data_IF_635586740328
#
_entry.id   IF_635586740328
#
_cell.length_a   1.000
_cell.length_b   1.000
_cell.length_c   1.000
_cell.angle_alpha   90.00
_cell.angle_beta   90.00
_cell.angle_gamma   90.00
#
_symmetry.space_group_name_H-M   'P 1'
#
loop_
_entity.id
_entity.type
_entity.pdbx_description
1 polymer ?
#
# COMPACT_ATOMS: atom_id res chain seq x y z
N UNK A 1 -22.53 -9.35 -17.75
CA UNK A 1 -21.69 -9.13 -16.81
C UNK A 1 -21.09 -7.63 -16.66
N UNK A 2 -20.48 -7.50 -15.31
CA UNK A 2 -20.31 -5.58 -15.31
C UNK A 2 -19.66 -6.32 -14.32
N UNK A 3 -18.27 -6.19 -13.96
CA UNK A 3 -17.36 -6.05 -12.90
C UNK A 3 -16.78 -4.57 -12.53
N UNK A 4 -16.77 -4.90 -11.52
CA UNK A 4 -15.86 -3.37 -10.35
C UNK A 4 -15.17 -4.39 -9.82
N UNK A 5 -14.00 -3.66 -9.25
CA UNK A 5 -13.02 -3.75 -8.25
C UNK A 5 -13.28 -3.16 -7.34
N UNK A 6 -13.33 -4.66 -6.22
CA UNK A 6 -14.03 -4.39 -4.96
C UNK A 6 -12.65 -3.87 -3.71
N UNK A 7 -11.81 -5.03 -3.92
CA UNK A 7 -11.37 -4.90 -2.87
C UNK A 7 -9.43 -5.49 -3.99
N UNK A 8 -8.22 -4.98 -3.00
CA UNK A 8 -7.07 -5.55 -3.23
C UNK A 8 -6.28 -5.76 -1.89
N UNK A 9 -5.21 -6.57 -1.96
CA UNK A 9 -4.80 -6.70 -0.48
C UNK A 9 -3.35 -6.73 -0.70
N UNK A 10 -2.92 -5.63 0.80
CA UNK A 10 -1.25 -5.41 1.21
C UNK A 10 -0.79 -6.27 2.22
N UNK A 11 0.33 -7.15 2.30
CA UNK A 11 0.71 -7.95 3.44
C UNK A 11 1.46 -6.53 3.72
N UNK A 12 1.28 -6.63 5.67
CA UNK A 12 1.43 -5.72 6.54
C UNK A 12 2.51 -6.33 7.71
N UNK A 13 3.54 -5.80 8.27
CA UNK A 13 4.07 -6.66 9.60
C UNK A 13 3.17 -6.43 10.71
N UNK A 14 3.19 -5.21 10.69
CA UNK A 14 2.50 -4.45 12.04
C UNK A 14 1.18 -3.31 11.72
N UNK A 15 -0.04 -3.48 11.67
CA UNK A 15 -0.99 -3.10 11.27
C UNK A 15 -1.15 -0.92 11.99
N UNK A 16 -0.58 -0.62 13.00
CA UNK A 16 -0.94 0.60 13.57
C UNK A 16 0.45 0.98 12.73
N UNK A 17 1.75 0.45 12.35
CA UNK A 17 2.43 1.02 11.96
C UNK A 17 1.99 1.45 10.27
N UNK A 18 1.34 0.43 9.45
CA UNK A 18 0.92 0.67 8.09
C UNK A 18 -0.36 2.03 8.34
N UNK A 19 -1.17 2.15 9.44
CA UNK A 19 -1.83 2.73 9.36
C UNK A 19 -1.26 4.31 9.44
N UNK A 20 -0.12 4.49 10.40
CA UNK A 20 0.21 5.32 10.34
C UNK A 20 1.31 6.17 8.70
N UNK A 21 1.43 4.79 8.49
CA UNK A 21 1.67 5.37 6.52
C UNK A 21 0.22 5.57 5.99
N UNK A 22 -0.85 5.00 5.67
CA UNK A 22 -1.85 4.86 4.89
C UNK A 22 -2.89 5.68 4.98
N UNK A 23 -3.04 5.89 6.51
CA UNK A 23 -3.77 6.63 7.44
C UNK A 23 -3.45 8.18 7.43
N UNK A 24 -2.44 8.44 8.00
CA UNK A 24 -1.65 9.40 8.74
C UNK A 24 -1.12 10.28 7.52
N UNK A 25 -0.30 9.20 7.01
CA UNK A 25 0.51 10.15 5.48
C UNK A 25 0.09 10.16 4.43
N UNK A 26 -0.94 9.14 4.20
CA UNK A 26 -1.11 9.46 2.71
C UNK A 26 -2.96 9.93 2.69
N UNK A 27 -3.46 9.95 4.02
CA UNK A 27 -4.74 10.51 3.92
C UNK A 27 -5.87 9.47 4.07
N UNK A 28 -5.43 7.91 3.59
CA UNK A 28 -7.02 7.24 3.64
C UNK A 28 -7.24 7.36 4.31
N UNK A 29 -8.81 7.19 4.07
CA UNK A 29 -9.68 6.53 5.36
C UNK A 29 -9.90 4.88 5.46
N UNK A 30 -10.19 4.85 7.00
CA UNK A 30 -10.38 3.21 7.49
C UNK A 30 -11.79 3.19 7.36
N UNK A 31 -12.06 2.11 7.21
CA UNK A 31 -13.29 1.53 6.70
C UNK A 31 -13.82 0.23 7.35
N UNK A 32 -12.63 -0.34 7.92
CA UNK A 32 -13.33 -1.05 8.65
C UNK A 32 -11.54 -2.02 9.60
N UNK A 33 -11.79 -2.34 10.99
CA UNK A 33 -10.67 -2.97 11.17
C UNK A 33 -11.05 -4.25 11.77
N UNK A 34 -11.02 -5.25 11.92
CA UNK A 34 -11.82 -6.80 12.24
C UNK A 34 -10.52 -7.81 13.09
N UNK A 35 -10.64 -8.20 14.06
CA UNK A 35 -9.75 -9.24 14.90
C UNK A 35 -10.81 -10.78 14.60
N UNK A 36 -9.98 -11.40 14.29
CA UNK A 36 -10.10 -12.65 14.51
C UNK A 36 -9.31 -13.47 14.24
N UNK A 37 -9.05 -15.10 15.29
CA UNK A 37 -8.41 -16.01 15.57
C UNK A 37 -6.92 -15.34 15.71
N UNK A 38 -6.74 -14.31 15.96
CA UNK A 38 -5.08 -13.67 16.13
C UNK A 38 -4.50 -13.08 15.22
N UNK A 39 -5.49 -13.01 13.99
CA UNK A 39 -5.36 -12.12 13.05
C UNK A 39 -5.92 -10.96 13.22
N UNK A 40 -5.41 -9.80 12.23
CA UNK A 40 -6.35 -8.39 12.20
C UNK A 40 -6.48 -8.10 10.71
N UNK A 41 -7.44 -7.34 10.09
CA UNK A 41 -7.70 -7.14 8.92
C UNK A 41 -8.10 -5.39 9.24
N UNK A 42 -7.24 -4.71 8.81
CA UNK A 42 -7.68 -3.15 8.29
C UNK A 42 -7.81 -2.76 6.91
N UNK A 43 -8.69 -2.12 6.62
CA UNK A 43 -9.34 -2.27 5.69
C UNK A 43 -9.29 -0.23 5.27
N UNK A 44 -8.49 0.30 4.58
CA UNK A 44 -8.80 1.49 4.01
C UNK A 44 -9.02 1.53 2.66
N UNK A 45 -9.03 3.27 2.22
CA UNK A 45 -9.18 3.27 0.87
C UNK A 45 -9.43 4.68 0.64
N UNK A 46 -9.04 5.38 -0.42
CA UNK A 46 -9.00 6.93 -0.80
C UNK A 46 -10.58 7.12 -0.89
N UNK A 47 -10.95 8.55 -0.32
CA UNK A 47 -12.07 9.14 -0.38
C UNK A 47 -12.69 9.38 -1.37
N UNK A 48 -11.79 9.71 -2.52
CA UNK A 48 -12.42 9.84 -3.87
C UNK A 48 -12.94 8.96 -4.57
N UNK A 49 -12.78 7.18 -4.00
CA UNK A 49 -13.13 5.99 -4.33
C UNK A 49 -13.74 5.48 -3.77
N UNK A 50 -15.24 5.37 -3.07
CA UNK A 50 -15.64 4.88 -1.77
C UNK A 50 -15.68 3.11 -2.58
N UNK A 51 -15.75 3.02 -3.16
CA UNK A 51 -16.18 1.05 -3.91
C UNK A 51 -15.05 0.70 -3.97
N UNK A 52 -13.68 1.63 -3.72
CA UNK A 52 -12.57 0.72 -4.22
C UNK A 52 -11.97 0.64 -2.63
N UNK A 53 -11.40 -0.77 -1.67
CA UNK A 53 -10.93 -0.96 -0.70
C UNK A 53 -9.16 -1.87 -0.52
N UNK A 54 -8.03 -1.37 -0.09
CA UNK A 54 -7.41 -2.15 0.54
C UNK A 54 -7.37 -2.73 1.85
N UNK A 55 -7.26 -3.71 1.53
CA UNK A 55 -7.22 -4.36 2.76
C UNK A 55 -5.57 -5.02 3.43
N UNK A 56 -5.00 -4.18 4.08
CA UNK A 56 -4.17 -4.44 5.17
C UNK A 56 -4.25 -5.81 5.47
N UNK A 57 -3.75 -6.84 5.69
CA UNK A 57 -4.02 -8.11 5.84
C UNK A 57 -2.35 -9.04 6.50
N UNK A 58 -1.93 -10.07 7.72
CA UNK A 58 -0.63 -10.24 7.70
C UNK A 58 -0.03 -10.94 6.65
N UNK A 59 0.86 -11.28 6.66
CA UNK A 59 2.02 -11.96 5.52
C UNK A 59 0.84 -12.96 5.37
N UNK A 60 0.31 -13.40 4.07
CA UNK A 60 0.47 -14.67 3.87
C UNK A 60 -0.88 -15.26 4.51
N UNK A 61 -1.92 -14.70 4.74
CA UNK A 61 -3.11 -15.21 5.57
C UNK A 61 -4.13 -16.05 5.01
N UNK A 62 -3.92 -16.87 3.74
CA UNK A 62 -4.17 -17.90 3.52
C UNK A 62 -3.94 -18.88 5.07
N UNK A 63 -5.47 -19.61 5.20
CA UNK A 63 -5.14 -20.64 6.08
C UNK A 63 -4.95 -22.40 5.76
N UNK A 64 -4.61 -22.47 4.33
CA UNK A 64 -3.70 -22.95 3.69
C UNK A 64 -2.15 -23.31 3.89
N UNK A 65 -1.75 -22.22 4.23
CA UNK A 65 -0.36 -21.73 4.22
C UNK A 65 -0.10 -22.06 5.67
N UNK A 66 1.42 -22.93 5.60
CA UNK A 66 2.11 -23.75 6.37
C UNK A 66 2.73 -22.73 7.70
N UNK A 67 3.16 -22.85 8.54
CA UNK A 67 4.18 -22.00 9.43
C UNK A 67 5.43 -21.84 8.83
N UNK A 68 6.07 -22.19 7.63
CA UNK A 68 7.33 -22.12 7.12
C UNK A 68 7.13 -21.20 5.89
N UNK A 69 5.52 -21.28 5.07
CA UNK A 69 5.59 -20.01 4.47
C UNK A 69 5.00 -19.27 4.40
N UNK A 70 4.57 -19.08 6.09
CA UNK A 70 4.64 -17.31 6.19
C UNK A 70 5.76 -17.15 6.60
N UNK A 71 6.79 -17.76 7.37
CA UNK A 71 8.31 -17.19 7.40
C UNK A 71 8.93 -16.98 6.16
N UNK A 72 8.51 -17.84 5.44
CA UNK A 72 9.08 -16.95 3.92
C UNK A 72 8.81 -15.86 4.21
N UNK A 73 7.21 -15.56 3.39
CA UNK A 73 6.73 -14.43 3.09
C UNK A 73 6.91 -13.33 3.60
N UNK A 74 7.06 -13.56 4.88
CA UNK A 74 7.04 -12.40 6.03
C UNK A 74 9.23 -11.58 5.90
N UNK A 75 9.66 -13.05 5.74
CA UNK A 75 11.35 -12.77 5.34
C UNK A 75 10.82 -11.56 3.86
N UNK A 76 10.38 -11.96 2.71
CA UNK A 76 10.48 -11.45 1.05
C UNK A 76 9.96 -10.11 1.20
N UNK A 77 8.72 -10.07 2.14
CA UNK A 77 8.04 -8.55 2.30
C UNK A 77 8.96 -8.21 3.18
N UNK A 78 10.17 -8.17 4.19
CA UNK A 78 11.11 -7.16 5.10
C UNK A 78 12.79 -7.06 4.37
N UNK A 79 12.52 -7.94 2.89
CA UNK A 79 13.17 -7.53 1.88
C UNK A 79 13.37 -6.74 1.16
N UNK A 80 11.90 -5.98 0.92
CA UNK A 80 11.18 -5.20 -0.26
C UNK A 80 10.95 -5.88 -1.24
N UNK A 81 11.04 -7.25 -1.21
CA UNK A 81 10.73 -7.89 -2.77
C UNK A 81 9.58 -8.26 -3.01
N UNK A 82 8.21 -7.70 -2.21
CA UNK A 82 6.74 -7.44 -2.35
C UNK A 82 6.39 -6.39 -3.13
N UNK A 83 5.45 -6.50 -3.84
CA UNK A 83 4.73 -5.13 -4.35
C UNK A 83 3.67 -4.52 -3.85
N UNK A 84 2.90 -3.04 -3.53
CA UNK A 84 1.67 -3.01 -3.34
C UNK A 84 1.02 -2.56 -4.19
N UNK A 85 0.55 -1.26 -4.40
CA UNK A 85 -0.42 -0.93 -5.05
C UNK A 85 0.30 0.83 -6.14
N UNK A 86 -0.11 1.22 -7.29
CA UNK A 86 -0.24 1.90 -7.65
C UNK A 86 -1.20 3.25 -7.47
N UNK A 87 -1.29 4.30 -6.64
CA UNK A 87 -1.85 5.54 -6.59
C UNK A 87 -1.73 6.50 -8.14
N UNK A 88 -3.00 6.69 -8.07
CA UNK A 88 -2.58 8.37 -9.25
C UNK A 88 -2.77 9.67 -8.39
N UNK A 89 -2.01 10.36 -9.00
CA UNK A 89 -1.83 11.56 -8.39
C UNK A 89 -2.03 12.67 -9.14
N UNK A 90 -2.35 14.13 -9.04
CA UNK A 90 -2.55 15.32 -10.14
C UNK A 90 -1.22 15.72 -9.88
N UNK A 91 -0.46 15.73 -8.54
CA UNK A 91 0.34 16.51 -8.58
C UNK A 91 2.00 15.54 -7.96
N UNK A 92 2.68 14.56 -9.03
CA UNK A 92 3.91 14.05 -8.48
C UNK A 92 4.85 14.61 -7.59
N UNK A 93 4.95 16.18 -7.69
CA UNK A 93 5.82 16.22 -6.42
C UNK A 93 5.96 17.37 -5.80
N UNK A 94 4.52 17.43 -5.92
CA UNK A 94 3.75 17.93 -4.35
C UNK A 94 3.31 16.84 -3.29
N UNK A 95 2.99 15.57 -4.07
CA UNK A 95 3.06 14.51 -3.37
C UNK A 95 4.02 13.91 -2.95
N UNK A 96 5.21 13.70 -3.98
CA UNK A 96 6.54 13.52 -3.13
C UNK A 96 6.71 13.72 -2.04
N UNK A 97 6.77 15.30 -1.90
CA UNK A 97 7.16 15.99 -0.84
C UNK A 97 6.49 16.30 0.52
N UNK A 98 5.06 15.75 0.12
CA UNK A 98 3.96 15.56 1.26
C UNK A 98 4.67 14.20 2.32
N UNK A 99 5.03 12.91 1.48
CA UNK A 99 4.95 11.91 1.77
C UNK A 99 6.40 11.81 2.24
N UNK A 100 7.62 12.40 2.03
CA UNK A 100 8.57 12.44 2.51
C UNK A 100 8.98 13.66 3.38
N UNK A 101 8.65 14.81 3.97
CA UNK A 101 7.99 15.19 4.93
C UNK A 101 7.16 14.02 6.22
N UNK A 102 6.36 13.61 5.90
CA UNK A 102 5.65 12.53 6.79
C UNK A 102 6.95 11.82 7.29
N UNK A 103 7.71 11.29 6.30
CA UNK A 103 8.98 10.08 7.40
C UNK A 103 8.83 8.88 6.46
N UNK A 104 8.28 9.09 4.94
CA UNK A 104 8.20 7.96 3.63
C UNK A 104 9.54 7.58 3.22
N UNK A 105 9.93 6.40 3.34
CA UNK A 105 11.00 5.72 2.55
C UNK A 105 10.82 6.28 1.18
N UNK A 106 12.06 7.06 0.70
CA UNK A 106 12.04 7.27 -0.45
C UNK A 106 12.63 5.88 -1.01
N UNK A 107 12.30 5.55 -2.80
CA UNK A 107 12.60 4.71 -3.46
C UNK A 107 13.02 5.33 -4.79
N UNK A 108 12.36 6.46 -5.15
CA UNK A 108 12.20 6.89 -6.31
C UNK A 108 11.68 8.61 -6.41
N UNK A 109 12.80 9.38 -6.49
CA UNK A 109 12.18 10.54 -6.38
C UNK A 109 11.39 10.95 -7.73
N UNK A 110 11.27 11.99 -8.24
CA UNK A 110 9.99 12.19 -9.23
C UNK A 110 10.59 12.19 -10.48
N UNK A 111 10.16 11.73 -11.68
CA UNK A 111 10.96 11.47 -13.01
C UNK A 111 9.58 10.84 -13.48
N UNK A 112 10.11 11.49 -15.14
CA UNK A 112 9.56 11.42 -16.16
C UNK A 112 9.64 10.03 -16.98
N UNK A 113 8.74 9.34 -16.94
CA UNK A 113 8.84 7.95 -17.51
C UNK A 113 8.53 8.01 -18.66
N UNK A 114 9.13 7.10 -19.87
CA UNK A 114 9.44 7.22 -21.32
C UNK A 114 7.77 6.28 -21.80
N UNK A 115 6.66 6.05 -21.17
CA UNK A 115 5.87 5.89 -21.36
C UNK A 115 4.94 6.61 -20.90
N UNK A 116 5.18 7.93 -20.65
CA UNK A 116 3.85 9.16 -20.68
C UNK A 116 3.51 9.27 -19.46
N UNK A 117 4.24 9.08 -17.99
CA UNK A 117 3.92 9.07 -17.14
C UNK A 117 4.77 9.99 -16.07
N UNK A 118 4.62 11.02 -14.64
CA UNK A 118 5.64 11.68 -14.19
C UNK A 118 5.55 10.75 -12.69
N UNK A 119 6.54 9.68 -12.50
CA UNK A 119 6.06 9.46 -10.83
C UNK A 119 7.42 9.29 -9.73
N UNK A 120 6.90 8.44 -8.45
CA UNK A 120 7.83 8.28 -7.81
C UNK A 120 7.39 7.31 -7.06
N UNK A 121 8.03 6.94 -5.85
CA UNK A 121 7.49 5.25 -5.11
C UNK A 121 8.91 5.58 -3.69
N UNK A 122 7.84 5.08 -3.01
CA UNK A 122 8.11 4.61 -1.31
C UNK A 122 7.94 3.16 -1.58
N UNK A 123 8.51 3.29 -0.24
CA UNK A 123 8.40 1.98 0.50
C UNK A 123 7.28 2.44 2.04
N UNK A 124 6.49 1.25 2.11
CA UNK A 124 5.51 1.27 3.00
C UNK A 124 6.59 0.90 4.49
N UNK A 125 5.93 1.59 5.49
CA UNK A 125 6.41 0.70 6.86
C UNK A 125 6.90 -1.29 6.72
N UNK A 126 6.08 -1.68 6.52
CA UNK A 126 6.75 -3.27 6.09
C UNK A 126 7.56 -3.68 5.19
N UNK A 127 7.45 -2.85 4.12
CA UNK A 127 8.78 -3.27 3.14
C UNK A 127 7.96 -2.74 1.23
N UNK A 128 6.57 -3.12 1.37
CA UNK A 128 5.75 -2.88 0.32
C UNK A 128 6.47 -1.57 -0.65
N UNK A 129 6.65 -1.77 -2.08
CA UNK A 129 6.73 -0.59 -3.20
C UNK A 129 5.50 0.04 -3.43
N UNK A 130 5.14 1.00 -2.82
CA UNK A 130 3.93 2.22 -3.19
C UNK A 130 4.76 3.16 -3.79
N UNK A 131 3.46 2.78 -5.46
CA UNK A 131 4.12 3.82 -6.50
C UNK A 131 3.11 5.05 -6.50
N UNK A 132 3.16 6.46 -7.08
CA UNK A 132 2.30 7.49 -6.93
C UNK A 132 2.83 8.06 -8.78
N UNK A 133 1.56 8.23 -9.71
CA UNK A 133 1.73 8.06 -10.96
C UNK A 133 0.81 9.70 -11.38
N UNK A 134 1.91 10.20 -11.99
CA UNK A 134 0.62 11.15 -12.73
C UNK A 134 0.24 11.72 -13.90
N UNK A 135 -0.24 11.12 -14.76
CA UNK A 135 -0.91 11.24 -16.10
C UNK A 135 0.18 12.62 -16.55
N UNK A 136 0.59 12.24 -17.86
CA UNK A 136 0.98 13.59 -18.45
C UNK A 136 0.35 14.19 -19.61
N UNK A 137 -0.97 12.93 -19.68
CA UNK A 137 -1.20 13.12 -21.39
C UNK A 137 -2.32 14.85 -21.02
#
# INVERSE_FOLDING_TARGET
MCLKLRNCFISVHDHDEALGFYRDVLGLEVRSDVKYEGMRWTTVGPTAQPDVNIVLEPPLADPNASPADRKVMKEMLAKGLLRGVIFSTDDCDATFEHIRAGGGEVLQEPMDQPYGVRDCAFRDPSGNLIRFSQSKA
#
